data_IF_325519665492
#
_entry.id   IF_325519665492
#
_cell.length_a   1.000
_cell.length_b   1.000
_cell.length_c   1.000
_cell.angle_alpha   90.00
_cell.angle_beta   90.00
_cell.angle_gamma   90.00
#
_symmetry.space_group_name_H-M   'P 1'
#
loop_
_entity.id
_entity.type
_entity.pdbx_description
1 polymer ?
#
# COMPACT_ATOMS: atom_id res chain seq x y z
N UNK A 1 -33.88 -37.38 57.71
CA UNK A 1 -32.32 -37.34 57.50
C UNK A 1 -32.65 -38.11 56.11
N UNK A 2 -32.96 -37.44 55.08
CA UNK A 2 -32.71 -37.72 53.20
C UNK A 2 -32.42 -36.18 52.43
N UNK A 3 -32.24 -35.18 53.51
CA UNK A 3 -32.46 -33.50 52.33
C UNK A 3 -30.50 -32.93 53.10
N UNK A 4 -29.43 -33.58 52.68
CA UNK A 4 -28.33 -33.44 52.84
C UNK A 4 -27.35 -33.82 52.14
N UNK A 5 -27.47 -34.21 51.08
CA UNK A 5 -26.54 -34.84 50.53
C UNK A 5 -26.93 -33.88 48.87
N UNK A 6 -27.20 -33.39 48.37
CA UNK A 6 -27.44 -32.57 46.81
C UNK A 6 -27.31 -31.58 46.99
N UNK A 7 -26.30 -30.57 47.37
CA UNK A 7 -25.39 -29.03 47.82
C UNK A 7 -24.52 -29.51 47.34
N UNK A 8 -23.19 -30.18 47.15
CA UNK A 8 -22.44 -30.73 46.99
C UNK A 8 -21.61 -30.65 45.61
N UNK A 9 -22.81 -30.81 44.78
CA UNK A 9 -22.35 -31.50 43.35
C UNK A 9 -22.57 -30.38 42.30
N UNK A 10 -22.32 -28.99 42.85
CA UNK A 10 -22.68 -27.94 41.48
C UNK A 10 -21.73 -26.89 42.26
N UNK A 11 -20.63 -27.31 41.89
CA UNK A 11 -19.43 -26.03 42.52
C UNK A 11 -18.08 -26.55 41.74
N UNK A 12 -18.10 -27.70 40.71
CA UNK A 12 -16.87 -27.89 39.68
C UNK A 12 -17.92 -26.87 38.32
N UNK A 13 -17.75 -25.36 38.72
CA UNK A 13 -17.72 -23.93 37.77
C UNK A 13 -16.97 -24.36 37.25
N UNK A 14 -17.37 -24.52 35.88
CA UNK A 14 -16.24 -24.74 34.79
C UNK A 14 -14.94 -23.83 34.83
N UNK A 15 -13.66 -23.75 35.24
CA UNK A 15 -13.04 -22.89 35.24
C UNK A 15 -12.20 -23.58 33.57
N UNK A 16 -12.95 -22.80 32.89
CA UNK A 16 -12.70 -22.77 31.12
C UNK A 16 -11.07 -21.93 31.49
N UNK A 17 -10.23 -22.32 31.52
CA UNK A 17 -8.97 -22.13 31.56
C UNK A 17 -8.81 -21.28 29.99
N UNK A 18 -9.62 -19.51 30.15
CA UNK A 18 -9.73 -19.51 28.76
C UNK A 18 -7.84 -19.51 28.35
N UNK A 19 -7.85 -20.24 27.34
CA UNK A 19 -6.09 -20.04 27.04
C UNK A 19 -6.21 -18.50 26.29
N UNK A 20 -5.48 -17.72 27.15
CA UNK A 20 -5.67 -16.63 26.67
C UNK A 20 -4.59 -16.11 25.40
N UNK A 21 -4.75 -15.48 24.53
CA UNK A 21 -4.32 -15.46 22.92
C UNK A 21 -3.06 -14.76 23.59
N UNK A 22 -1.17 -15.60 23.76
CA UNK A 22 -0.45 -14.69 24.28
C UNK A 22 0.38 -14.12 22.99
N UNK A 23 1.17 -12.66 23.20
CA UNK A 23 1.59 -11.73 22.18
C UNK A 23 2.77 -12.98 21.64
N UNK A 24 2.80 -13.25 20.41
CA UNK A 24 4.00 -13.99 19.85
C UNK A 24 5.56 -13.10 20.01
N UNK A 25 6.44 -13.74 20.56
CA UNK A 25 7.62 -12.93 20.24
C UNK A 25 8.02 -12.65 18.99
N UNK A 26 8.60 -11.68 18.96
CA UNK A 26 9.88 -10.92 18.10
C UNK A 26 10.59 -11.86 17.84
N UNK A 27 10.85 -11.83 16.15
CA UNK A 27 11.49 -13.01 15.39
C UNK A 27 12.06 -12.42 14.36
N UNK A 28 13.23 -12.78 14.05
CA UNK A 28 13.83 -12.58 12.90
C UNK A 28 12.78 -12.72 11.44
N UNK A 29 13.01 -11.88 11.00
CA UNK A 29 12.41 -12.76 9.48
C UNK A 29 13.09 -11.40 8.44
N UNK A 30 12.73 -12.34 6.83
CA UNK A 30 13.14 -11.59 5.77
C UNK A 30 11.80 -11.65 4.85
N UNK A 31 11.57 -10.47 4.00
CA UNK A 31 10.59 -10.28 2.88
C UNK A 31 11.50 -9.57 1.85
N UNK A 32 11.18 -10.40 0.57
CA UNK A 32 11.69 -9.96 -0.86
C UNK A 32 10.53 -9.66 -1.46
N UNK A 33 10.80 -8.20 -2.05
CA UNK A 33 10.16 -7.40 -3.08
C UNK A 33 8.97 -8.05 -4.02
N UNK A 34 8.33 -7.99 -5.00
CA UNK A 34 7.45 -8.64 -5.69
C UNK A 34 8.78 -9.41 -6.28
N UNK A 35 9.63 -9.04 -6.95
CA UNK A 35 10.35 -9.24 -8.03
C UNK A 35 11.69 -9.82 -7.69
N UNK A 36 11.71 -10.37 -5.94
CA UNK A 36 12.95 -10.41 -5.55
C UNK A 36 13.92 -9.75 -5.73
N UNK A 37 13.99 -8.29 -6.75
CA UNK A 37 14.76 -7.75 -6.36
C UNK A 37 16.03 -6.75 -5.10
N UNK A 38 14.82 -6.64 -4.40
CA UNK A 38 14.82 -6.44 -3.03
C UNK A 38 14.28 -6.87 -2.01
N UNK A 39 15.01 -7.55 -1.05
CA UNK A 39 14.40 -7.85 0.46
C UNK A 39 15.15 -7.07 1.42
N UNK A 40 14.17 -7.10 2.47
CA UNK A 40 14.36 -6.57 3.91
C UNK A 40 14.68 -7.83 4.60
N UNK A 41 15.56 -7.09 5.53
CA UNK A 41 15.98 -8.21 6.85
C UNK A 41 15.46 -7.27 8.36
N UNK A 42 14.68 -7.41 8.99
CA UNK A 42 14.67 -6.98 9.96
C UNK A 42 14.47 -7.84 11.39
N UNK A 43 15.40 -7.68 12.13
CA UNK A 43 16.38 -7.90 13.47
C UNK A 43 15.86 -7.37 14.84
N UNK A 44 15.21 -8.11 15.92
CA UNK A 44 14.57 -7.75 16.90
C UNK A 44 15.75 -7.27 17.97
N UNK A 45 15.59 -6.46 18.66
CA UNK A 45 16.22 -6.35 19.97
C UNK A 45 16.21 -6.76 21.07
N UNK A 46 14.29 -7.03 21.18
CA UNK A 46 13.84 -7.35 21.99
C UNK A 46 12.80 -8.29 22.05
N UNK A 47 12.04 -8.81 22.72
CA UNK A 47 11.17 -10.06 22.59
C UNK A 47 9.92 -9.76 22.08
N UNK A 48 9.62 -8.33 22.32
CA UNK A 48 8.44 -7.85 22.15
C UNK A 48 8.58 -6.57 21.97
N UNK A 49 7.71 -5.71 21.41
CA UNK A 49 7.88 -4.70 20.45
C UNK A 49 8.56 -4.39 19.24
N UNK A 50 9.03 -2.89 18.97
CA UNK A 50 9.59 -2.13 17.81
C UNK A 50 11.00 -1.72 17.87
N UNK A 51 12.04 -2.25 18.77
CA UNK A 51 13.23 -2.16 18.97
C UNK A 51 13.81 -2.99 18.11
N UNK A 52 15.01 -2.70 17.51
CA UNK A 52 15.94 -3.60 17.14
C UNK A 52 16.74 -2.73 15.41
N UNK A 53 16.90 -3.53 14.24
CA UNK A 53 17.06 -2.74 12.68
C UNK A 53 16.47 -3.65 11.88
N UNK A 54 16.06 -2.86 11.01
CA UNK A 54 16.04 -3.37 9.66
C UNK A 54 16.49 -2.46 8.73
N UNK A 55 17.16 -3.79 7.76
CA UNK A 55 18.23 -3.43 6.80
C UNK A 55 17.18 -3.87 5.16
N UNK A 56 17.53 -2.84 4.48
CA UNK A 56 17.41 -3.37 3.25
C UNK A 56 18.44 -3.28 1.69
N UNK A 57 18.21 -4.71 0.83
CA UNK A 57 19.38 -4.96 0.07
C UNK A 57 18.62 -5.04 -1.03
N UNK A 58 19.73 -4.41 -1.71
CA UNK A 58 19.15 -4.72 -3.67
C UNK A 58 20.25 -6.26 -4.03
N UNK A 59 19.71 -7.15 -4.28
CA UNK A 59 20.41 -8.46 -4.57
C UNK A 59 20.83 -8.44 -5.87
N UNK A 60 22.21 -9.33 -5.62
CA UNK A 60 23.31 -9.09 -6.60
C UNK A 60 24.21 -10.84 -6.67
N UNK A 61 24.41 -10.98 -7.65
CA UNK A 61 25.33 -12.11 -7.81
C UNK A 61 26.33 -12.58 -7.15
N UNK A 62 27.25 -11.73 -6.52
CA UNK A 62 28.21 -11.60 -5.46
C UNK A 62 27.83 -11.73 -4.22
N UNK A 63 27.57 -10.62 -3.98
CA UNK A 63 26.93 -9.74 -2.88
C UNK A 63 25.87 -8.89 -2.80
N UNK A 64 25.40 -9.32 -1.90
CA UNK A 64 24.11 -8.14 -2.10
C UNK A 64 24.56 -6.63 -1.41
N UNK A 65 24.17 -5.85 -2.13
CA UNK A 65 24.49 -4.70 -1.70
C UNK A 65 23.39 -3.93 -0.73
N UNK A 66 23.96 -3.33 0.51
CA UNK A 66 22.81 -3.16 1.30
C UNK A 66 22.82 -1.48 0.92
N UNK A 67 21.33 -1.15 1.07
CA UNK A 67 20.86 0.15 0.18
C UNK A 67 20.51 1.36 2.02
N UNK A 68 20.03 0.50 2.45
CA UNK A 68 19.16 1.40 4.21
C UNK A 68 19.48 0.81 4.96
N UNK A 69 19.25 1.57 6.05
CA UNK A 69 19.34 0.74 8.08
C UNK A 69 18.36 2.15 8.64
N UNK A 70 17.47 1.06 9.06
CA UNK A 70 16.44 1.90 10.29
C UNK A 70 16.81 1.04 11.60
N UNK A 71 16.88 1.93 12.53
CA UNK A 71 17.16 1.74 13.83
C UNK A 71 15.67 1.46 14.46
N UNK A 72 14.75 0.65 13.92
CA UNK A 72 13.87 0.26 14.38
C UNK A 72 13.74 -1.69 13.59
N UNK A 73 12.45 -2.35 14.45
CA UNK A 73 12.17 -3.81 13.96
C UNK A 73 10.47 -3.37 13.82
N UNK A 74 10.14 -4.10 12.63
CA UNK A 74 8.92 -4.62 12.60
C UNK A 74 8.25 -5.78 12.66
N UNK A 75 7.94 -6.69 13.24
CA UNK A 75 7.11 -7.98 12.59
C UNK A 75 6.56 -8.03 11.33
N UNK A 76 5.84 -7.58 10.73
CA UNK A 76 5.35 -6.98 9.62
C UNK A 76 6.01 -6.12 8.45
N UNK A 77 6.43 -5.91 7.45
CA UNK A 77 6.49 -5.12 6.67
C UNK A 77 6.49 -5.27 4.68
N UNK A 78 6.14 -4.48 4.17
CA UNK A 78 6.27 -4.44 2.95
C UNK A 78 7.35 -3.85 1.82
N UNK A 79 7.85 -4.66 1.47
CA UNK A 79 8.56 -3.40 0.02
C UNK A 79 8.48 -3.46 -1.41
N UNK A 80 8.41 -2.62 -1.97
CA UNK A 80 8.95 -2.23 -3.20
C UNK A 80 10.10 -1.65 -3.71
N UNK A 81 10.27 -2.06 -5.05
CA UNK A 81 11.23 -1.57 -6.05
C UNK A 81 11.10 -2.34 -7.24
N UNK A 82 11.68 -1.63 -8.42
CA UNK A 82 11.33 -1.63 -9.88
C UNK A 82 12.64 -2.44 -10.17
N UNK A 83 13.53 -1.68 -10.10
CA UNK A 83 15.13 -1.52 -10.75
C UNK A 83 16.02 -1.24 -10.38
N UNK A 84 17.31 -1.28 -10.40
CA UNK A 84 18.15 -0.59 -9.77
C UNK A 84 18.39 1.15 -9.75
N UNK A 85 18.71 1.71 -8.85
CA UNK A 85 18.33 3.31 -9.14
C UNK A 85 17.17 3.92 -9.02
N UNK A 86 16.24 3.00 -8.89
CA UNK A 86 14.56 3.76 -9.09
C UNK A 86 14.58 3.48 -7.17
N UNK A 87 13.69 4.49 -7.10
CA UNK A 87 13.05 4.56 -5.45
C UNK A 87 12.56 3.08 -4.69
N UNK A 88 13.06 3.03 -3.59
CA UNK A 88 12.65 1.89 -2.63
C UNK A 88 11.64 2.24 -2.06
N UNK A 89 10.40 1.80 -1.80
CA UNK A 89 9.03 1.89 -0.92
C UNK A 89 9.20 0.92 0.44
N UNK A 90 9.30 0.94 1.67
CA UNK A 90 8.62 1.01 2.71
C UNK A 90 7.53 0.76 3.65
N UNK A 91 6.90 -0.07 3.63
CA UNK A 91 5.80 0.10 4.43
C UNK A 91 5.82 -0.61 5.49
N UNK A 92 5.73 0.06 6.91
CA UNK A 92 6.00 -0.44 8.26
C UNK A 92 5.05 -0.50 9.06
N UNK A 93 3.71 -1.76 9.18
CA UNK A 93 3.35 -1.83 10.71
C UNK A 93 4.08 -1.45 11.88
N UNK A 94 2.92 -1.33 12.50
CA UNK A 94 2.79 -1.76 14.03
C UNK A 94 2.80 -2.24 14.52
N UNK A 95 3.68 -2.79 15.96
CA UNK A 95 3.39 -3.69 16.78
C UNK A 95 2.15 -4.38 17.19
N UNK A 96 1.89 -5.83 17.88
CA UNK A 96 0.87 -6.09 18.49
C UNK A 96 0.80 -5.14 19.41
N UNK A 97 -0.70 -4.19 19.47
CA UNK A 97 -1.19 -3.59 20.26
C UNK A 97 -1.81 -4.01 21.48
N UNK A 98 -1.07 -3.62 22.52
CA UNK A 98 -2.02 -3.66 23.97
C UNK A 98 -3.24 -3.07 23.97
N UNK A 99 -4.02 -3.56 25.28
CA UNK A 99 -5.16 -2.96 25.29
C UNK A 99 -6.66 -3.28 23.90
N UNK A 100 -7.47 -2.45 24.45
CA UNK A 100 -9.34 -3.27 24.00
C UNK A 100 -9.59 -0.95 22.90
N UNK A 101 -8.64 -0.53 22.64
CA UNK A 101 -8.77 0.86 22.29
C UNK A 101 -8.22 1.21 21.26
N UNK A 102 -8.15 1.88 20.24
CA UNK A 102 -7.16 2.66 19.09
C UNK A 102 -7.06 3.49 19.95
N UNK A 103 -5.75 4.06 19.41
CA UNK A 103 -4.78 5.58 20.22
C UNK A 103 -4.10 5.99 19.43
N UNK A 104 -3.67 7.76 19.57
CA UNK A 104 -3.06 8.07 19.02
C UNK A 104 -1.30 8.26 18.93
N UNK A 105 -1.46 7.40 20.00
CA UNK A 105 0.31 6.89 20.26
C UNK A 105 0.89 5.55 19.75
N UNK A 106 -0.77 4.85 19.25
CA UNK A 106 0.38 3.46 19.00
C UNK A 106 0.59 3.55 17.25
N UNK A 107 1.22 3.11 16.68
CA UNK A 107 1.63 3.34 15.21
C UNK A 107 0.55 2.24 14.47
N UNK A 108 0.23 2.38 13.57
CA UNK A 108 -0.61 1.54 12.65
C UNK A 108 0.04 1.07 11.49
N UNK A 109 0.48 1.90 10.93
CA UNK A 109 1.47 1.69 9.68
C UNK A 109 2.14 3.07 9.41
N UNK A 110 3.31 3.05 8.64
CA UNK A 110 4.63 4.28 8.55
C UNK A 110 4.85 3.57 6.76
N UNK A 111 5.20 4.69 6.32
CA UNK A 111 5.53 5.06 4.81
C UNK A 111 7.10 5.70 4.35
N UNK A 112 7.91 4.81 4.22
CA UNK A 112 9.33 5.03 4.04
C UNK A 112 9.78 4.86 2.06
N UNK A 113 10.21 5.85 2.26
CA UNK A 113 11.07 6.27 0.24
C UNK A 113 12.72 6.45 0.76
N UNK A 114 13.26 5.16 -0.03
CA UNK A 114 14.25 5.76 0.57
C UNK A 114 14.30 4.96 2.21
N UNK A 115 15.65 6.09 2.20
CA UNK A 115 15.71 6.24 3.65
C UNK A 115 14.97 7.05 4.74
N UNK A 116 13.86 7.78 3.92
CA UNK A 116 13.32 8.92 5.07
C UNK A 116 11.82 8.36 4.93
N UNK A 117 11.20 8.45 6.09
CA UNK A 117 9.79 8.87 6.94
C UNK A 117 9.29 9.39 5.77
N UNK A 118 8.31 9.51 5.07
CA UNK A 118 7.40 10.18 4.67
C UNK A 118 6.10 10.53 5.28
N UNK A 119 5.22 9.53 5.91
CA UNK A 119 4.22 9.83 6.98
C UNK A 119 3.84 8.44 7.98
N UNK A 120 3.26 9.05 8.89
CA UNK A 120 2.59 7.53 10.17
C UNK A 120 1.66 8.01 10.41
N UNK A 121 0.98 6.76 10.60
CA UNK A 121 -0.52 6.87 11.31
C UNK A 121 -0.80 5.87 12.24
N UNK A 122 -1.47 7.06 13.30
CA UNK A 122 -2.17 6.24 14.34
C UNK A 122 -3.01 5.34 14.51
N UNK A 123 -3.44 4.23 15.08
CA UNK A 123 -4.64 3.61 15.64
C UNK A 123 -5.53 3.82 15.20
N UNK A 124 -5.59 5.13 15.55
CA UNK A 124 -6.66 6.03 15.76
C UNK A 124 -7.12 6.64 14.26
N UNK A 125 -5.91 7.21 13.72
CA UNK A 125 -5.78 7.51 12.19
C UNK A 125 -6.50 6.84 11.55
N UNK A 126 -6.28 5.76 11.64
CA UNK A 126 -6.76 4.89 10.65
C UNK A 126 -8.29 4.57 10.86
N UNK A 127 -8.67 4.48 11.90
CA UNK A 127 -10.41 3.93 12.17
C UNK A 127 -11.03 4.80 12.81
N UNK A 128 -11.20 6.06 13.08
CA UNK A 128 -11.53 7.47 13.20
C UNK A 128 -12.69 7.19 14.29
N UNK A 129 -12.64 5.94 14.98
CA UNK A 129 -13.39 5.61 15.82
C UNK A 129 -12.57 4.74 16.91
N UNK A 130 -12.43 4.84 18.46
CA UNK A 130 -11.71 4.33 19.48
C UNK A 130 -11.84 2.71 19.05
N UNK A 131 -13.42 2.43 19.42
CA UNK A 131 -14.22 1.26 19.59
C UNK A 131 -13.91 0.29 18.02
N UNK A 132 -13.65 0.96 17.11
CA UNK A 132 -13.80 0.15 15.74
C UNK A 132 -12.35 -1.14 15.59
N UNK A 133 -12.10 -1.61 16.34
CA UNK A 133 -11.04 -2.18 16.70
C UNK A 133 -11.60 -3.91 16.70
N UNK A 134 -10.83 -4.71 16.65
CA UNK A 134 -10.74 -6.04 16.82
C UNK A 134 -10.37 -6.38 18.09
N UNK A 135 -10.59 -6.77 19.26
CA UNK A 135 -9.93 -6.89 20.46
C UNK A 135 -9.65 -8.76 20.80
N UNK A 136 -8.42 -8.87 21.54
CA UNK A 136 -8.62 -10.07 22.23
C UNK A 136 -8.02 -10.03 23.57
N UNK A 137 -7.74 -11.00 24.41
CA UNK A 137 -7.18 -10.55 25.65
C UNK A 137 -6.22 -10.02 26.03
N UNK A 138 -4.83 -9.88 25.03
CA UNK A 138 -3.67 -9.43 25.12
C UNK A 138 -3.67 -8.23 23.96
N UNK A 139 -4.69 -8.05 23.18
CA UNK A 139 -4.43 -6.98 22.25
C UNK A 139 -5.51 -6.57 21.22
N UNK A 140 -5.25 -5.71 20.48
CA UNK A 140 -6.46 -5.34 19.24
C UNK A 140 -5.89 -5.20 18.25
N UNK A 141 -6.63 -5.37 16.78
CA UNK A 141 -6.31 -5.50 16.12
C UNK A 141 -7.17 -4.22 14.79
N UNK A 142 -6.63 -3.62 13.55
CA UNK A 142 -7.66 -2.79 13.22
C UNK A 142 -8.20 -2.64 11.66
N UNK A 143 -7.01 -3.88 11.14
CA UNK A 143 -7.24 -3.91 9.53
C UNK A 143 -7.20 -5.46 9.56
N UNK A 144 -8.59 -5.98 8.80
CA UNK A 144 -8.68 -7.01 8.19
C UNK A 144 -7.84 -7.57 7.49
N UNK A 145 -7.34 -6.76 6.60
CA UNK A 145 -6.19 -7.61 5.88
C UNK A 145 -5.29 -6.19 5.35
N UNK A 146 -3.92 -6.79 4.61
CA UNK A 146 -2.81 -5.85 4.42
C UNK A 146 -2.96 -6.44 3.21
N UNK A 147 -3.63 -5.85 2.11
CA UNK A 147 -3.96 -6.30 0.68
C UNK A 147 -2.20 -5.78 -0.02
N UNK A 148 -1.51 -5.15 0.60
CA UNK A 148 0.10 -5.28 0.05
C UNK A 148 -0.08 -3.55 -1.36
N UNK A 149 0.90 -3.67 -1.84
CA UNK A 149 1.60 -2.66 -3.29
C UNK A 149 0.54 -3.31 -4.29
N UNK A 150 -0.20 -2.28 -4.98
CA UNK A 150 -0.80 -2.60 -6.26
C UNK A 150 -0.41 -1.30 -6.96
N UNK A 151 -0.63 -1.53 -8.71
CA UNK A 151 -0.47 -0.36 -9.95
C UNK A 151 -1.47 -0.26 -10.71
N UNK A 152 -2.76 0.89 -9.68
CA UNK A 152 -3.69 0.63 -10.42
C UNK A 152 -3.96 1.31 -11.84
N UNK A 153 -2.70 2.21 -12.24
CA UNK A 153 -2.68 3.28 -13.02
C UNK A 153 -1.26 3.51 -13.54
N UNK A 154 -0.79 2.95 -14.45
CA UNK A 154 0.59 2.97 -14.85
C UNK A 154 1.39 3.12 -14.11
N UNK A 155 2.13 4.39 -13.32
CA UNK A 155 3.13 3.97 -12.97
C UNK A 155 3.18 4.29 -11.72
N UNK A 156 1.84 4.73 -11.27
CA UNK A 156 1.74 4.95 -9.45
C UNK A 156 1.59 3.60 -8.75
N UNK A 157 2.23 3.81 -7.86
CA UNK A 157 2.36 2.71 -6.75
C UNK A 157 1.59 3.08 -5.54
N UNK A 158 0.90 2.18 -5.36
CA UNK A 158 -0.59 2.98 -4.30
C UNK A 158 -0.29 1.39 -3.12
N UNK A 159 -0.50 1.62 -1.55
CA UNK A 159 -0.65 0.42 -1.04
C UNK A 159 -2.24 0.64 -0.30
N UNK A 160 -2.80 -0.91 -0.22
CA UNK A 160 -4.30 -1.18 0.05
C UNK A 160 -3.95 -1.92 1.63
N UNK A 161 -4.94 -1.46 2.52
CA UNK A 161 -5.46 -2.50 3.26
C UNK A 161 -7.10 -2.34 3.73
N UNK A 162 -7.31 -3.32 4.54
CA UNK A 162 -9.04 -3.06 4.53
C UNK A 162 -9.27 -3.32 6.29
N UNK A 163 -9.98 -2.17 6.68
CA UNK A 163 -10.69 -2.11 7.85
C UNK A 163 -11.23 -2.87 8.02
N UNK A 164 -11.47 -3.22 9.34
CA UNK A 164 -12.78 -4.37 10.04
C UNK A 164 -13.99 -3.86 9.72
N UNK A 165 -14.54 -2.40 9.10
CA UNK A 165 -15.64 -2.90 8.72
C UNK A 165 -15.44 -2.30 7.05
N UNK A 166 -14.57 -3.62 6.44
CA UNK A 166 -14.60 -3.75 5.32
C UNK A 166 -14.30 -2.44 4.18
N UNK A 167 -14.00 -1.44 4.46
CA UNK A 167 -13.25 -0.21 3.58
C UNK A 167 -11.51 -0.22 3.12
N UNK A 168 -11.69 0.10 1.94
CA UNK A 168 -10.41 0.11 1.85
C UNK A 168 -10.06 1.11 2.00
N UNK A 169 -8.56 1.52 2.30
CA UNK A 169 -7.69 2.32 2.56
C UNK A 169 -6.71 2.07 1.69
N UNK A 170 -6.73 3.47 0.54
CA UNK A 170 -4.96 3.64 -0.60
C UNK A 170 -4.84 4.22 -0.34
N UNK A 171 -3.45 4.66 -0.07
CA UNK A 171 -2.06 5.41 0.26
C UNK A 171 -1.12 5.55 -1.10
N UNK A 172 -1.29 6.45 -1.17
CA UNK A 172 0.02 7.24 -2.16
C UNK A 172 1.34 7.01 -1.49
N UNK A 173 1.95 5.64 -2.21
CA UNK A 173 3.43 5.27 -1.67
C UNK A 173 4.28 6.19 -2.02
N UNK A 174 4.15 7.56 -2.85
CA UNK A 174 5.66 8.52 -2.98
C UNK A 174 5.25 9.38 -2.01
N UNK A 175 4.05 9.76 -1.11
CA UNK A 175 3.73 10.96 -0.19
C UNK A 175 3.22 10.10 0.72
N UNK A 176 3.09 8.73 1.03
CA UNK A 176 2.23 8.39 2.37
C UNK A 176 1.13 8.79 2.32
N UNK A 177 0.18 9.27 1.72
CA UNK A 177 -0.89 10.43 2.22
C UNK A 177 -1.98 9.09 1.69
N UNK A 178 -3.29 9.27 2.47
CA UNK A 178 -4.45 8.62 2.24
C UNK A 178 -5.01 9.11 0.78
N UNK A 179 -5.40 8.26 0.15
CA UNK A 179 -6.14 8.26 -1.79
C UNK A 179 -7.34 9.16 -0.74
N UNK A 180 -8.07 9.79 -1.29
CA UNK A 180 -9.71 10.37 -1.45
C UNK A 180 -10.36 9.36 -2.66
N UNK A 181 -11.85 9.39 -2.02
CA UNK A 181 -12.53 8.21 -3.20
C UNK A 181 -12.59 9.46 -4.34
N UNK A 182 -12.64 10.67 -4.70
CA UNK A 182 -12.76 11.79 -5.57
C UNK A 182 -10.82 11.44 -6.18
N UNK A 183 -10.19 11.00 -5.93
CA UNK A 183 -8.89 10.60 -6.29
C UNK A 183 -8.60 9.97 -6.92
N UNK A 184 -9.11 8.99 -6.44
CA UNK A 184 -9.04 7.50 -6.91
C UNK A 184 -10.24 7.15 -7.80
N UNK A 185 -11.07 7.98 -7.98
CA UNK A 185 -11.89 8.24 -9.40
C UNK A 185 -11.40 8.96 -10.23
N UNK A 186 -10.63 10.21 -9.89
CA UNK A 186 -9.71 10.53 -11.28
C UNK A 186 -8.97 10.04 -11.23
N UNK A 187 -7.82 9.41 -10.74
CA UNK A 187 -7.06 8.47 -10.99
C UNK A 187 -7.32 7.47 -12.55
N UNK A 188 -8.28 6.55 -11.62
CA UNK A 188 -8.96 5.70 -12.82
C UNK A 188 -9.46 6.02 -13.92
N UNK A 189 -9.79 7.52 -14.00
CA UNK A 189 -10.55 7.93 -15.13
C UNK A 189 -9.29 8.30 -16.14
N UNK A 190 -8.27 9.05 -15.46
CA UNK A 190 -6.62 9.28 -16.29
C UNK A 190 -6.42 7.94 -17.15
N UNK A 191 -6.54 6.81 -16.13
CA UNK A 191 -6.23 5.51 -16.97
C UNK A 191 -7.13 5.48 -18.25
N UNK A 192 -8.30 5.23 -17.99
CA UNK A 192 -9.61 5.27 -18.95
C UNK A 192 -9.13 5.73 -20.14
N UNK A 193 -8.87 6.94 -20.24
CA UNK A 193 -8.83 7.87 -21.42
C UNK A 193 -7.38 7.45 -21.94
N UNK A 194 -5.95 7.39 -21.31
CA UNK A 194 -4.33 6.53 -21.33
C UNK A 194 -4.84 5.44 -22.54
N UNK A 195 -5.42 4.77 -22.11
CA UNK A 195 -5.63 3.24 -22.63
C UNK A 195 -6.68 3.88 -24.29
N UNK A 196 -7.87 4.94 -24.08
CA UNK A 196 -8.26 4.83 -25.28
C UNK A 196 -7.63 5.62 -26.22
N UNK A 197 -6.65 6.53 -25.79
CA UNK A 197 -5.54 7.88 -27.01
C UNK A 197 -4.91 6.17 -27.30
N UNK A 198 -4.62 5.16 -26.57
CA UNK A 198 -3.46 4.25 -26.99
C UNK A 198 -4.05 3.74 -27.99
N UNK A 199 -5.49 3.07 -27.88
CA UNK A 199 -6.49 2.43 -28.85
C UNK A 199 -6.46 3.38 -29.77
N UNK A 200 -6.95 4.65 -29.90
CA UNK A 200 -6.96 4.98 -31.06
C UNK A 200 -5.11 5.41 -32.25
N UNK A 201 -4.29 5.04 -31.81
CA UNK A 201 -2.97 5.59 -31.83
C UNK A 201 -2.58 4.52 -32.77
N UNK A 202 -3.17 3.22 -31.52
CA UNK A 202 -2.71 2.00 -32.51
C UNK A 202 -3.31 1.44 -33.92
N UNK A 203 -4.90 2.05 -33.88
CA UNK A 203 -5.41 1.74 -34.58
C UNK A 203 -4.98 2.76 -36.28
N UNK A 204 -4.65 3.82 -36.42
CA UNK A 204 -4.00 4.85 -36.95
C UNK A 204 -2.84 4.08 -37.20
N UNK A 205 -2.20 3.58 -36.74
CA UNK A 205 -0.83 2.98 -36.82
C UNK A 205 -1.12 1.57 -37.54
N UNK A 206 -1.69 0.89 -37.41
CA UNK A 206 -1.76 -0.18 -38.16
C UNK A 206 -2.75 -0.23 -39.83
N UNK A 207 -3.86 1.20 -40.03
CA UNK A 207 -3.89 1.98 -41.37
C UNK A 207 -2.86 2.33 -42.03
N UNK A 208 -1.76 2.50 -41.09
CA UNK A 208 -0.35 3.42 -42.14
C UNK A 208 0.88 2.86 -42.03
N UNK A 209 1.25 1.82 -41.68
CA UNK A 209 2.62 1.14 -41.26
C UNK A 209 3.46 0.39 -42.44
N UNK A 210 2.91 0.24 -43.35
CA UNK A 210 3.05 0.46 -45.08
C UNK A 210 3.65 1.75 -45.25
N UNK A 211 3.62 3.01 -44.91
CA UNK A 211 3.86 3.93 -45.50
C UNK A 211 4.97 4.84 -44.52
N UNK A 212 5.03 3.77 -43.07
CA UNK A 212 5.77 4.66 -42.26
C UNK A 212 7.16 3.84 -42.29
N UNK A 213 8.07 4.79 -41.97
CA UNK A 213 9.54 4.35 -42.18
C UNK A 213 10.09 3.83 -40.51
N UNK A 214 9.45 4.54 -39.74
CA UNK A 214 10.01 4.60 -38.02
C UNK A 214 8.81 4.76 -37.25
N UNK A 215 8.67 3.52 -36.70
CA UNK A 215 7.39 3.50 -35.71
C UNK A 215 7.45 4.12 -34.37
N UNK A 216 8.67 5.20 -34.38
CA UNK A 216 8.75 5.87 -33.18
C UNK A 216 8.38 7.25 -33.68
N UNK A 217 8.37 7.47 -35.00
CA UNK A 217 7.91 9.10 -35.40
C UNK A 217 6.38 9.52 -35.72
N UNK A 218 5.34 8.94 -34.62
CA UNK A 218 3.96 9.58 -34.61
C UNK A 218 4.27 10.30 -34.01
N UNK A 219 4.30 11.80 -33.92
CA UNK A 219 3.39 12.90 -33.47
C UNK A 219 2.35 12.84 -34.25
N UNK A 220 1.54 12.73 -33.22
CA UNK A 220 -0.17 12.06 -33.43
C UNK A 220 -0.78 13.53 -32.73
N UNK A 221 -1.10 14.77 -33.21
CA UNK A 221 -1.80 15.52 -32.21
C UNK A 221 -2.81 15.13 -31.70
N UNK A 222 -3.06 16.06 -30.77
CA UNK A 222 -4.57 15.90 -30.29
C UNK A 222 -5.37 16.32 -31.38
N UNK A 223 -5.77 17.38 -32.18
CA UNK A 223 -6.58 17.31 -33.13
C UNK A 223 -6.23 16.14 -33.97
N UNK A 224 -5.50 15.37 -34.57
CA UNK A 224 -4.81 14.18 -35.34
C UNK A 224 -6.13 13.79 -34.56
N UNK A 225 -6.28 12.73 -33.73
CA UNK A 225 -6.87 11.86 -32.65
C UNK A 225 -8.27 11.91 -32.51
N UNK A 226 -8.52 13.63 -32.71
CA UNK A 226 -10.00 14.24 -32.42
C UNK A 226 -10.40 13.13 -34.27
N UNK A 227 -9.62 13.72 -35.03
CA UNK A 227 -10.06 13.42 -36.35
C UNK A 227 -9.94 11.88 -36.88
N UNK A 228 -9.64 11.33 -36.14
CA UNK A 228 -9.47 9.48 -36.13
C UNK A 228 -10.61 9.18 -35.76
N UNK A 229 -10.88 9.27 -34.76
CA UNK A 229 -12.29 8.88 -33.79
C UNK A 229 -12.85 9.95 -32.85
N UNK A 230 -13.58 11.08 -33.80
CA UNK A 230 -14.26 12.03 -33.19
C UNK A 230 -15.54 11.64 -32.00
N UNK A 231 -16.22 10.69 -32.54
CA UNK A 231 -17.31 10.22 -31.44
C UNK A 231 -16.71 9.22 -30.42
N UNK A 232 -15.70 8.93 -30.40
CA UNK A 232 -15.14 8.19 -29.15
C UNK A 232 -13.59 8.67 -28.61
N UNK A 233 -13.60 10.43 -29.07
CA UNK A 233 -12.26 10.87 -28.49
C UNK A 233 -12.55 11.18 -27.00
N UNK A 234 -11.64 10.42 -26.28
CA UNK A 234 -12.05 11.05 -24.81
C UNK A 234 -11.84 12.29 -24.29
N UNK A 235 -12.67 12.47 -23.21
CA UNK A 235 -13.07 13.96 -22.86
C UNK A 235 -12.44 14.07 -21.75
N UNK A 236 -11.64 14.96 -21.34
CA UNK A 236 -10.79 15.01 -19.89
C UNK A 236 -11.37 16.09 -18.85
N UNK A 237 -10.67 15.46 -17.31
CA UNK A 237 -11.39 16.08 -16.34
C UNK A 237 -11.56 17.84 -16.54
N UNK A 238 -12.17 18.15 -16.04
CA UNK A 238 -12.21 19.70 -16.30
C UNK A 238 -10.75 20.25 -15.66
N UNK A 239 -10.72 21.37 -16.42
CA UNK A 239 -9.11 21.89 -15.93
C UNK A 239 -8.18 21.31 -16.18
N UNK A 240 -8.08 19.89 -17.03
CA UNK A 240 -7.22 19.54 -17.81
C UNK A 240 -6.71 19.10 -18.93
N UNK A 241 -5.19 18.72 -20.18
CA UNK A 241 -5.60 18.73 -21.38
C UNK A 241 -4.64 17.04 -21.55
N UNK A 242 -5.32 16.96 -22.61
CA UNK A 242 -4.55 15.97 -23.50
C UNK A 242 -3.34 16.01 -24.02
N UNK A 243 -1.91 15.50 -23.57
CA UNK A 243 -1.00 15.58 -24.68
C UNK A 243 -0.79 14.08 -24.63
N UNK A 244 -0.56 13.69 -26.24
CA UNK A 244 -0.49 12.61 -26.84
C UNK A 244 0.33 11.92 -26.16
N UNK A 245 1.68 12.25 -25.46
CA UNK A 245 2.50 11.12 -24.68
C UNK A 245 2.10 11.60 -23.11
N UNK A 246 1.56 12.70 -22.76
CA UNK A 246 1.30 12.70 -21.24
C UNK A 246 0.05 13.59 -20.64
N UNK A 247 -0.34 13.36 -19.56
CA UNK A 247 -1.37 14.28 -18.71
C UNK A 247 -1.28 15.19 -18.04
N UNK A 248 -1.67 16.16 -18.13
CA UNK A 248 -0.80 17.47 -17.02
C UNK A 248 -2.50 18.32 -16.63
N UNK A 249 -1.83 18.62 -15.44
CA UNK A 249 -2.82 19.65 -14.97
C UNK A 249 -2.15 20.72 -15.34
N UNK A 250 -2.98 21.81 -16.02
CA UNK A 250 -3.09 23.15 -15.80
C UNK A 250 -1.91 24.23 -15.20
N UNK A 251 -2.26 24.06 -13.47
CA UNK A 251 -1.77 24.57 -12.60
C UNK A 251 0.24 24.07 -12.80
N UNK A 252 0.14 23.23 -13.45
CA UNK A 252 1.78 22.32 -13.70
C UNK A 252 2.22 22.73 -14.86
N UNK A 253 1.78 23.79 -15.28
CA UNK A 253 1.67 24.41 -17.21
C UNK A 253 2.69 26.09 -16.71
N UNK A 254 2.63 26.32 -16.06
CA UNK A 254 3.34 27.37 -15.76
C UNK A 254 4.63 27.88 -14.46
N UNK A 255 5.35 26.83 -15.43
CA UNK A 255 6.97 27.78 -15.19
C UNK A 255 7.89 26.58 -16.22
N UNK A 256 7.87 26.65 -18.24
CA UNK A 256 8.63 26.74 -18.52
C UNK A 256 9.03 27.64 -19.36
#
# INVERSE_FOLDING_TARGET
MRSILLAFLFYFTLSSIGFADEEASNRTYVKSSEYGQFYVKSVPAESYGLAGKTRVYWVKDEQDQLLFTYDWYSPELYIYGFAPGSPVYVVKFGPWHRGHLANHNDLAIAFYKNDQLLKEYSTLDIVKDDKNVSTSVSHYTMFKKRMGFRRPWGNQIIFDVQTLDDKILSFNTETGELISQEEEALGKRFYDIQTKISQIKWQWYEKNKETIENVNDYDITEADLKKIDPDNYPIPPEGYKIMPNKMWKPSEIIKL
#
